data_IF_002210991480
#
_entry.id   IF_002210991480
#
_cell.length_a   1.000
_cell.length_b   1.000
_cell.length_c   1.000
_cell.angle_alpha   90.00
_cell.angle_beta   90.00
_cell.angle_gamma   90.00
#
_symmetry.space_group_name_H-M   'P 1'
#
loop_
_entity.id
_entity.type
_entity.pdbx_description
1 polymer ?
#
# COMPACT_ATOMS: atom_id res chain seq x y z
N UNK A 1 -1.57 -10.84 3.90
CA UNK A 1 -2.80 -9.99 3.76
C UNK A 1 -4.00 -11.17 3.15
N UNK A 2 -4.97 -10.97 3.95
CA UNK A 2 -6.98 -11.91 3.78
C UNK A 2 -7.53 -10.83 2.78
N UNK A 3 -8.32 -11.15 1.72
CA UNK A 3 -9.03 -10.94 0.89
C UNK A 3 -10.32 -11.52 1.26
N UNK A 4 -11.25 -10.59 0.88
CA UNK A 4 -12.93 -11.74 1.63
C UNK A 4 -14.01 -11.37 0.54
N UNK A 5 -13.46 -10.69 -0.81
CA UNK A 5 -14.51 -10.78 -1.84
C UNK A 5 -14.19 -11.10 -2.80
N UNK A 6 -15.10 -11.34 -3.84
CA UNK A 6 -14.98 -12.38 -5.27
C UNK A 6 -13.93 -11.68 -6.11
N UNK A 7 -13.88 -10.31 -6.17
CA UNK A 7 -13.31 -9.58 -7.15
C UNK A 7 -12.38 -8.36 -6.56
N UNK A 8 -11.33 -8.30 -7.56
CA UNK A 8 -10.66 -6.43 -7.25
C UNK A 8 -11.10 -5.65 -6.79
N UNK A 9 -12.42 -5.38 -8.02
CA UNK A 9 -12.80 -4.36 -7.74
C UNK A 9 -13.50 -3.87 -6.26
N UNK A 10 -14.33 -4.95 -6.05
CA UNK A 10 -15.14 -5.71 -4.70
C UNK A 10 -14.48 -5.45 -3.60
N UNK A 11 -13.17 -5.77 -3.67
CA UNK A 11 -12.36 -5.57 -2.46
C UNK A 11 -12.04 -4.18 -1.87
N UNK A 12 -11.61 -3.53 -3.48
CA UNK A 12 -11.53 -1.85 -2.80
C UNK A 12 -12.82 -1.04 -2.23
N UNK A 13 -13.39 -1.57 -3.41
CA UNK A 13 -15.00 -0.79 -2.67
C UNK A 13 -15.32 -1.24 -1.37
N UNK A 14 -14.94 -2.69 -0.92
CA UNK A 14 -15.72 -3.13 0.58
C UNK A 14 -16.06 -1.80 1.38
N UNK A 15 -16.89 -1.60 2.41
CA UNK A 15 -17.36 -0.79 3.32
C UNK A 15 -17.51 0.80 2.97
N UNK A 16 -17.20 0.65 1.47
CA UNK A 16 -17.21 2.37 0.90
C UNK A 16 -18.75 2.58 0.38
N UNK A 17 -19.13 3.26 0.06
CA UNK A 17 -20.64 3.85 -0.74
C UNK A 17 -20.23 2.98 -1.93
N UNK A 18 -21.17 2.89 -2.74
CA UNK A 18 -21.41 2.81 -4.19
C UNK A 18 -21.76 3.95 -5.12
N UNK A 19 -21.51 4.54 -4.74
CA UNK A 19 -21.66 6.08 -5.35
C UNK A 19 -20.68 6.19 -6.82
N UNK A 20 -21.10 6.94 -7.85
CA UNK A 20 -20.26 7.14 -9.15
C UNK A 20 -18.82 7.62 -8.85
N UNK A 21 -18.79 8.68 -8.30
CA UNK A 21 -17.91 9.12 -7.51
C UNK A 21 -16.37 8.11 -6.69
N UNK A 22 -17.25 7.37 -5.91
CA UNK A 22 -16.15 6.40 -5.47
C UNK A 22 -15.69 5.43 -6.33
N UNK A 23 -16.92 5.02 -7.25
CA UNK A 23 -16.50 4.05 -8.54
C UNK A 23 -14.98 4.77 -9.08
N UNK A 24 -15.31 5.63 -9.59
CA UNK A 24 -14.01 6.74 -10.49
C UNK A 24 -12.96 6.28 -9.65
N UNK A 25 -13.01 6.97 -8.36
CA UNK A 25 -11.70 6.98 -7.08
C UNK A 25 -11.19 5.67 -7.47
N UNK A 26 -11.97 4.49 -7.23
CA UNK A 26 -11.50 3.70 -7.33
C UNK A 26 -11.00 2.96 -9.18
N UNK A 27 -11.24 2.96 -9.80
CA UNK A 27 -10.98 3.05 -11.25
C UNK A 27 -9.62 3.72 -11.17
N UNK A 28 -9.37 4.74 -11.10
CA UNK A 28 -8.53 5.59 -11.27
C UNK A 28 -7.02 5.05 -10.35
N UNK A 29 -7.21 4.39 -9.27
CA UNK A 29 -5.94 4.34 -8.44
C UNK A 29 -5.62 2.80 -8.69
N UNK A 30 -6.62 2.35 -9.13
CA UNK A 30 -6.30 0.82 -9.96
C UNK A 30 -5.09 0.99 -10.96
N UNK A 31 -5.81 1.96 -11.90
CA UNK A 31 -4.98 2.05 -13.20
C UNK A 31 -3.47 2.95 -12.68
N UNK A 32 -3.40 3.77 -11.73
CA UNK A 32 -2.32 3.95 -11.57
C UNK A 32 -1.54 2.83 -10.77
N UNK A 33 -2.09 2.17 -10.02
CA UNK A 33 -1.31 0.56 -9.51
C UNK A 33 -1.45 -0.15 -10.06
N UNK A 34 -1.40 -0.62 -11.83
CA UNK A 34 -1.43 -1.00 -12.84
C UNK A 34 -2.28 -2.63 -12.27
N UNK A 35 -3.31 -2.38 -11.45
CA UNK A 35 -4.39 -3.36 -11.38
C UNK A 35 -5.60 -3.25 -11.90
N UNK A 36 -5.70 -2.34 -13.01
CA UNK A 36 -7.06 -2.12 -13.94
C UNK A 36 -7.62 -3.74 -14.35
N UNK A 37 -6.91 -4.03 -15.01
CA UNK A 37 -7.11 -5.38 -16.14
C UNK A 37 -7.64 -6.21 -15.04
N UNK A 38 -7.32 -6.04 -13.71
CA UNK A 38 -6.98 -7.64 -13.48
C UNK A 38 -8.88 -7.49 -12.14
N UNK A 39 -9.31 -5.78 -12.41
CA UNK A 39 -10.40 -5.43 -11.86
C UNK A 39 -11.49 -6.46 -11.18
N UNK A 40 -11.96 -7.23 -12.35
CA UNK A 40 -13.07 -8.57 -12.03
C UNK A 40 -12.44 -9.80 -11.74
N UNK A 41 -11.02 -9.83 -11.48
CA UNK A 41 -10.46 -11.17 -10.77
C UNK A 41 -10.52 -11.16 -9.58
N UNK A 42 -11.09 -12.72 -8.91
CA UNK A 42 -10.30 -13.25 -8.01
C UNK A 42 -9.08 -12.67 -6.75
N UNK A 43 -9.41 -11.60 -5.60
CA UNK A 43 -7.98 -11.10 -5.52
C UNK A 43 -6.90 -12.36 -5.39
N UNK A 44 -7.08 -13.82 -4.92
CA UNK A 44 -6.51 -15.01 -4.92
C UNK A 44 -5.63 -15.35 -6.08
N UNK A 45 -6.16 -14.97 -7.32
CA UNK A 45 -5.66 -15.35 -8.73
C UNK A 45 -4.77 -13.99 -8.69
N UNK A 46 -4.18 -13.28 -8.11
CA UNK A 46 -2.89 -12.39 -8.38
C UNK A 46 -1.77 -12.84 -7.80
N UNK A 47 -0.62 -12.24 -8.56
CA UNK A 47 0.83 -12.59 -8.36
C UNK A 47 1.16 -12.11 -7.08
N UNK A 48 1.93 -12.41 -6.35
CA UNK A 48 2.59 -11.64 -5.08
C UNK A 48 2.44 -10.33 -5.18
N UNK A 49 3.18 -9.64 -5.63
CA UNK A 49 3.35 -7.93 -6.26
C UNK A 49 1.98 -7.60 -6.35
N UNK A 50 1.17 -8.43 -7.33
CA UNK A 50 -0.19 -7.87 -7.52
C UNK A 50 -0.59 -7.84 -5.93
N UNK A 51 -1.03 -8.92 -5.76
CA UNK A 51 -1.68 -8.68 -3.94
C UNK A 51 -0.97 -7.57 -3.05
N UNK A 52 0.44 -7.60 -2.72
CA UNK A 52 0.41 -6.24 -2.43
C UNK A 52 0.24 -4.83 -2.73
N UNK A 53 0.43 -4.81 -3.94
CA UNK A 53 -0.79 -3.26 -4.53
C UNK A 53 -1.97 -3.59 -4.17
N UNK A 54 -2.72 -4.31 -4.33
CA UNK A 54 -3.76 -4.28 -3.97
C UNK A 54 -4.21 -3.72 -2.40
N UNK A 55 -3.59 -4.90 -1.41
CA UNK A 55 -3.80 -3.97 -0.21
C UNK A 55 -3.08 -2.67 0.26
N UNK A 56 -2.03 -2.46 -0.52
CA UNK A 56 -1.97 -0.64 -0.23
C UNK A 56 -2.85 0.06 -1.12
N UNK A 57 -3.01 -0.84 -2.00
CA UNK A 57 -4.90 0.14 -2.61
C UNK A 57 -5.84 0.26 -1.97
N UNK A 58 -6.02 -0.80 -1.28
CA UNK A 58 -7.51 -1.15 0.01
C UNK A 58 -6.75 0.21 1.18
N UNK A 59 -5.82 0.17 1.20
CA UNK A 59 -5.22 0.91 2.79
C UNK A 59 -5.30 2.42 2.26
N UNK A 60 -4.91 2.89 1.14
CA UNK A 60 -5.27 4.32 0.51
C UNK A 60 -6.57 4.61 0.40
N UNK A 61 -7.67 3.46 -0.11
CA UNK A 61 -8.74 4.08 -0.02
C UNK A 61 -9.76 4.18 0.72
N UNK A 62 -9.03 3.55 1.97
CA UNK A 62 -10.08 3.61 3.22
C UNK A 62 -10.54 4.90 3.81
N UNK A 63 -9.63 5.94 3.43
CA UNK A 63 -9.84 7.13 4.40
C UNK A 63 -8.95 7.76 5.29
N UNK A 64 -8.28 6.58 5.58
CA UNK A 64 -8.08 6.74 7.20
C UNK A 64 -6.91 7.61 6.90
N UNK A 65 -6.71 8.67 8.33
CA UNK A 65 -5.49 9.44 8.06
C UNK A 65 -4.44 9.01 8.37
N UNK A 66 -4.40 7.65 9.19
CA UNK A 66 -2.84 7.08 9.43
C UNK A 66 -3.44 6.09 8.65
N UNK A 67 -1.84 5.77 7.92
CA UNK A 67 -1.50 4.50 7.47
C UNK A 67 -0.28 3.89 7.71
N UNK A 68 -0.51 2.26 8.05
CA UNK A 68 0.97 1.88 8.33
C UNK A 68 1.04 0.54 7.29
N UNK A 69 2.00 0.91 7.06
CA UNK A 69 2.49 -0.16 6.03
C UNK A 69 3.30 -0.81 5.76
N UNK A 70 3.80 -2.57 6.47
CA UNK A 70 4.74 -3.27 6.26
C UNK A 70 5.33 -3.69 5.11
N UNK A 71 6.21 -3.60 5.23
CA UNK A 71 7.58 -3.82 4.05
C UNK A 71 5.97 -3.98 2.73
N UNK A 72 6.21 -2.60 2.28
CA UNK A 72 4.99 -2.54 0.97
C UNK A 72 5.81 -2.82 -0.68
N UNK A 73 6.87 -2.40 -0.27
CA UNK A 73 7.96 -2.87 -1.82
C UNK A 73 8.15 -4.56 -1.62
N UNK A 74 8.00 -5.21 -0.67
CA UNK A 74 8.65 -6.55 -0.69
C UNK A 74 7.91 -7.79 -1.67
N UNK A 75 9.02 -7.47 -2.44
CA UNK A 75 8.70 -8.34 -3.94
C UNK A 75 8.65 -8.13 -5.11
N UNK A 76 8.46 -6.19 -4.89
CA UNK A 76 8.05 -5.81 -6.25
C UNK A 76 9.55 -5.22 -6.93
N UNK A 77 9.72 -5.31 -8.56
CA UNK A 77 10.40 -4.81 -9.09
C UNK A 77 10.38 -3.14 -8.88
N UNK A 78 11.06 -2.78 -9.41
CA UNK A 78 11.87 -0.53 -9.62
C UNK A 78 10.75 -0.28 -9.70
N UNK A 79 10.25 -0.36 -10.94
CA UNK A 79 9.29 0.45 -11.58
C UNK A 79 8.25 0.16 -10.34
N UNK A 80 7.33 -1.18 -10.08
CA UNK A 80 6.76 -1.08 -9.40
C UNK A 80 6.60 -0.42 -8.09
N UNK A 81 7.96 -0.38 -7.19
CA UNK A 81 8.60 -0.04 -6.07
C UNK A 81 8.14 1.75 -6.60
N UNK A 82 8.61 2.35 -7.44
CA UNK A 82 8.36 3.57 -7.99
C UNK A 82 7.05 4.37 -7.82
N UNK A 83 6.05 3.51 -8.55
CA UNK A 83 4.46 3.70 -8.37
C UNK A 83 4.36 3.28 -7.12
N UNK A 84 4.46 2.71 -6.44
CA UNK A 84 4.21 3.11 -4.88
C UNK A 84 4.20 4.25 -3.93
N UNK A 85 5.87 4.91 -4.50
CA UNK A 85 6.51 5.50 -3.70
C UNK A 85 5.72 7.00 -4.05
N UNK A 86 5.51 6.80 -5.25
CA UNK A 86 5.25 8.17 -6.26
C UNK A 86 3.33 8.56 -5.25
N UNK A 87 2.54 6.97 -5.37
CA UNK A 87 1.32 7.16 -4.25
C UNK A 87 1.21 8.06 -3.11
N UNK A 88 2.48 7.26 -2.31
CA UNK A 88 2.26 7.58 -0.98
C UNK A 88 3.02 8.99 -0.76
N UNK A 89 3.88 9.67 -1.50
CA UNK A 89 4.13 10.51 -1.70
C UNK A 89 3.22 11.96 -1.68
N UNK A 90 2.38 11.23 -2.59
CA UNK A 90 0.86 12.09 -2.94
C UNK A 90 0.27 12.10 -2.05
N UNK A 91 -0.17 11.02 -1.54
CA UNK A 91 -1.27 10.75 -0.05
C UNK A 91 -0.54 11.71 1.18
N UNK A 92 0.89 11.85 1.39
CA UNK A 92 1.29 12.37 2.71
C UNK A 92 0.90 13.99 2.16
N UNK A 93 0.93 13.82 1.10
CA UNK A 93 1.16 15.68 0.91
C UNK A 93 -0.62 16.26 0.73
N UNK A 94 -1.56 15.07 0.72
CA UNK A 94 -2.15 15.71 0.77
C UNK A 94 -3.05 15.66 2.36
N UNK A 95 -2.14 15.51 3.28
CA UNK A 95 -2.53 15.47 4.88
C UNK A 95 -2.62 14.37 5.94
N UNK A 96 -2.08 13.63 4.46
CA UNK A 96 -2.32 11.41 5.57
C UNK A 96 -0.93 11.58 6.32
N UNK A 97 -0.79 11.10 7.03
CA UNK A 97 0.30 10.96 8.03
C UNK A 97 0.74 9.11 7.52
N UNK A 98 1.74 8.76 6.86
CA UNK A 98 2.39 7.37 6.05
C UNK A 98 3.52 6.63 7.57
N UNK A 99 3.47 5.76 7.98
CA UNK A 99 4.01 4.88 8.82
C UNK A 99 4.67 3.73 7.58
N UNK A 100 5.68 3.70 7.59
CA UNK A 100 6.33 2.54 6.64
C UNK A 100 7.59 1.57 7.40
N UNK A 101 7.40 0.63 7.29
CA UNK A 101 7.57 -0.39 8.27
C UNK A 101 8.77 -1.19 7.26
N UNK A 102 10.13 -0.44 7.03
CA UNK A 102 10.84 -1.40 5.74
C UNK A 102 12.34 -1.63 5.67
N UNK A 103 12.96 -2.35 4.99
CA UNK A 103 14.16 -2.51 5.17
C UNK A 103 14.53 -2.33 3.63
N UNK A 104 13.96 -1.63 2.33
CA UNK A 104 14.16 -0.80 1.62
C UNK A 104 14.61 0.11 1.37
N UNK A 105 15.97 0.49 1.19
CA UNK A 105 16.89 1.53 1.33
C UNK A 105 16.13 2.44 -0.04
N UNK A 106 16.09 2.39 -1.12
CA UNK A 106 15.20 2.47 -2.00
C UNK A 106 14.29 3.33 -2.14
N UNK A 107 13.04 2.69 -1.43
CA UNK A 107 11.90 3.14 -0.99
C UNK A 107 11.99 4.35 -0.10
N UNK A 108 12.64 3.95 1.11
CA UNK A 108 13.19 5.39 2.52
C UNK A 108 13.37 6.37 1.23
N UNK A 109 14.61 6.50 0.57
CA UNK A 109 14.76 7.68 0.07
C UNK A 109 13.91 8.20 -1.14
N UNK A 110 13.24 7.36 -1.31
CA UNK A 110 12.44 7.59 -2.79
C UNK A 110 11.25 8.69 -1.95
N UNK A 111 10.84 8.15 -0.94
CA UNK A 111 9.07 8.61 -0.46
C UNK A 111 9.19 9.15 1.01
N UNK A 112 10.63 8.72 1.97
CA UNK A 112 10.57 9.12 3.39
C UNK A 112 11.08 10.38 3.50
N UNK A 113 10.27 11.47 3.99
CA UNK A 113 11.15 12.24 4.80
C UNK A 113 11.74 12.33 6.06
N UNK A 114 11.26 11.39 6.99
CA UNK A 114 11.83 11.16 8.19
C UNK A 114 12.10 9.19 8.72
N UNK A 115 13.30 9.23 9.52
CA UNK A 115 13.84 8.02 9.53
C UNK A 115 13.90 7.93 10.84
N UNK A 116 13.44 6.42 11.44
CA UNK A 116 13.59 6.36 13.09
C UNK A 116 14.22 4.67 12.75
N UNK A 117 15.39 4.29 13.22
CA UNK A 117 15.98 2.94 12.98
C UNK A 117 15.70 2.80 14.63
N UNK A 118 14.71 1.28 14.94
CA UNK A 118 14.33 0.88 15.79
C UNK A 118 15.22 -0.40 15.96
N UNK A 119 16.11 -0.34 17.36
CA UNK A 119 17.08 -1.64 17.12
C UNK A 119 16.91 -1.87 18.66
N UNK A 120 17.46 -3.46 18.70
CA UNK A 120 17.45 -4.39 19.78
C UNK A 120 18.72 -3.94 20.37
N UNK A 121 19.06 -3.93 21.35
CA UNK A 121 19.93 -4.44 21.77
C UNK A 121 20.30 -5.52 22.61
N UNK A 122 21.50 -6.45 22.21
CA UNK A 122 21.57 -7.27 23.17
C UNK A 122 22.94 -7.02 23.58
N UNK A 123 23.26 -6.90 25.00
CA UNK A 123 24.69 -6.71 26.02
C UNK A 123 24.87 -7.06 26.87
N UNK A 124 25.78 -6.96 27.75
CA UNK A 124 25.70 -7.23 29.23
C UNK A 124 24.92 -6.36 29.98
N UNK A 125 24.10 -7.11 30.29
CA UNK A 125 22.90 -5.73 31.22
C UNK A 125 21.81 -5.81 30.65
N UNK A 126 22.17 -5.48 29.32
CA UNK A 126 21.42 -5.09 28.01
C UNK A 126 20.57 -5.79 26.83
N UNK A 127 19.90 -6.73 27.69
CA UNK A 127 18.96 -7.63 27.34
C UNK A 127 17.64 -7.47 26.53
N UNK A 128 17.58 -7.07 25.14
CA UNK A 128 16.26 -6.84 24.44
C UNK A 128 15.46 -7.65 23.97
#
# INVERSE_FOLDING_TARGET
>A
TQFFTASVAEELLLNTELTEENKDRARHLLKELGLYEYRDAHPSALSGGQKQRLAIACAIFSGRRILILDEPTSGLDGQNMRLIAERLKSEARNGRTILVITHDHELIESCCDRIAKIGVKFGEGDIA
#
